data_IF_506099981858
#
_entry.id   IF_506099981858
#
_cell.length_a   1.000
_cell.length_b   1.000
_cell.length_c   1.000
_cell.angle_alpha   90.00
_cell.angle_beta   90.00
_cell.angle_gamma   90.00
#
_symmetry.space_group_name_H-M   'P 1'
#
loop_
_entity.id
_entity.type
_entity.pdbx_description
1 polymer ?
#
# COMPACT_ATOMS: atom_id res chain seq x y z
N UNK A 1 70.92 20.68 -9.97
CA UNK A 1 70.46 20.95 -10.95
C UNK A 1 69.75 20.45 -11.71
N UNK A 2 68.24 21.06 -12.10
CA UNK A 2 66.58 21.24 -12.05
C UNK A 2 66.83 20.18 -13.22
N UNK A 3 65.55 19.22 -13.77
CA UNK A 3 65.06 18.64 -14.88
C UNK A 3 64.31 19.99 -15.27
N UNK A 4 64.09 20.92 -16.77
CA UNK A 4 63.46 21.57 -16.93
C UNK A 4 62.23 21.41 -18.04
N UNK A 5 61.61 19.75 -17.49
CA UNK A 5 60.42 19.34 -17.83
C UNK A 5 59.73 19.38 -17.13
N UNK A 6 58.20 20.89 -16.81
CA UNK A 6 57.63 20.20 -15.50
C UNK A 6 56.54 19.35 -15.67
N UNK A 7 56.34 17.86 -16.26
CA UNK A 7 55.39 17.00 -16.59
C UNK A 7 55.33 16.17 -14.76
N UNK A 8 54.31 16.05 -14.13
CA UNK A 8 54.33 15.27 -13.05
C UNK A 8 53.70 13.93 -13.31
N UNK A 9 54.46 12.76 -12.78
CA UNK A 9 53.98 11.30 -13.21
C UNK A 9 52.25 11.50 -13.69
N UNK A 10 52.12 10.76 -14.20
CA UNK A 10 50.68 10.76 -14.60
C UNK A 10 50.56 9.04 -13.73
N UNK A 11 49.98 9.08 -12.66
CA UNK A 11 50.17 8.02 -11.81
C UNK A 11 48.10 8.00 -11.93
N UNK A 12 47.95 6.86 -13.23
CA UNK A 12 46.73 6.04 -13.37
C UNK A 12 46.17 6.10 -12.50
N UNK A 13 45.02 6.79 -12.04
CA UNK A 13 44.23 7.13 -11.27
C UNK A 13 42.91 6.79 -12.08
N UNK A 14 43.00 5.09 -12.38
CA UNK A 14 41.22 4.28 -12.55
C UNK A 14 40.42 5.29 -11.73
N UNK A 15 39.69 6.44 -11.74
CA UNK A 15 38.38 6.59 -11.23
C UNK A 15 37.38 5.78 -11.90
N UNK A 16 37.32 4.41 -11.28
CA UNK A 16 36.03 3.91 -11.36
C UNK A 16 35.12 5.15 -10.93
N UNK A 17 34.83 5.80 -11.88
CA UNK A 17 33.54 6.82 -11.74
C UNK A 17 32.33 6.81 -11.24
N UNK A 18 32.23 6.14 -9.57
CA UNK A 18 30.95 5.89 -9.10
C UNK A 18 30.29 7.09 -9.79
N UNK A 19 28.91 7.09 -10.21
CA UNK A 19 28.26 7.88 -10.48
C UNK A 19 28.31 9.00 -9.15
N UNK A 20 27.80 9.82 -9.59
CA UNK A 20 27.85 11.49 -8.16
C UNK A 20 26.43 10.88 -8.01
N UNK A 21 26.21 10.75 -6.59
CA UNK A 21 24.70 11.21 -5.73
C UNK A 21 23.88 11.89 -6.33
N UNK A 22 24.40 13.19 -7.21
CA UNK A 22 23.50 14.17 -8.33
C UNK A 22 23.10 13.71 -9.51
N UNK A 23 24.15 12.41 -10.06
CA UNK A 23 24.12 12.08 -11.04
C UNK A 23 22.79 11.15 -11.28
N UNK A 24 23.26 10.29 -10.00
CA UNK A 24 21.70 9.01 -10.02
C UNK A 24 20.66 10.12 -9.68
N UNK A 25 20.38 11.08 -8.93
CA UNK A 25 19.27 11.71 -8.62
C UNK A 25 18.47 12.39 -9.69
N UNK A 26 19.55 13.08 -10.47
CA UNK A 26 18.92 13.69 -12.36
C UNK A 26 18.41 12.30 -13.05
N UNK A 27 19.51 11.37 -12.87
CA UNK A 27 18.72 10.01 -13.86
C UNK A 27 17.05 8.66 -13.01
N UNK A 28 17.21 9.57 -11.94
CA UNK A 28 15.90 9.33 -11.51
C UNK A 28 14.98 10.20 -11.84
N UNK A 29 15.02 11.08 -11.27
CA UNK A 29 14.05 12.43 -11.33
C UNK A 29 13.59 12.52 -13.24
N UNK A 30 14.59 12.39 -14.15
CA UNK A 30 14.04 12.44 -15.65
C UNK A 30 13.19 10.90 -15.53
N UNK A 31 13.68 9.63 -15.44
CA UNK A 31 13.20 8.58 -15.35
C UNK A 31 11.83 8.33 -14.43
N UNK A 32 11.64 9.24 -13.56
CA UNK A 32 10.41 9.19 -12.83
C UNK A 32 8.92 10.23 -13.70
N UNK A 33 9.95 11.10 -14.33
CA UNK A 33 9.15 12.00 -15.03
C UNK A 33 8.48 11.70 -16.28
N UNK A 34 9.43 10.57 -17.32
CA UNK A 34 8.72 9.77 -18.18
C UNK A 34 8.31 8.41 -18.32
N UNK A 35 8.24 7.80 -16.62
CA UNK A 35 7.66 6.92 -16.17
C UNK A 35 6.20 7.26 -16.24
N UNK A 36 5.83 8.68 -15.59
CA UNK A 36 4.41 9.02 -15.79
C UNK A 36 3.69 9.62 -16.47
N UNK A 37 4.55 10.53 -17.46
CA UNK A 37 4.09 10.61 -18.77
C UNK A 37 3.55 9.29 -19.60
N UNK A 38 4.01 8.25 -19.64
CA UNK A 38 3.74 6.71 -20.01
C UNK A 38 2.39 6.22 -19.25
N UNK A 39 1.88 7.01 -18.33
CA UNK A 39 0.66 6.40 -17.47
C UNK A 39 -0.98 6.45 -18.37
N UNK A 40 -0.78 7.43 -19.31
CA UNK A 40 -1.77 8.28 -19.77
C UNK A 40 -2.00 7.22 -21.47
N UNK A 41 -0.45 6.48 -21.97
CA UNK A 41 -0.66 5.77 -22.82
C UNK A 41 -1.70 4.89 -23.56
N UNK A 42 -2.55 5.04 -24.40
CA UNK A 42 -3.38 4.54 -24.99
C UNK A 42 -3.21 2.55 -25.23
N UNK A 43 -1.70 2.45 -25.17
CA UNK A 43 -1.29 0.96 -25.01
C UNK A 43 -1.33 0.50 -23.40
N UNK A 44 -2.27 -0.21 -23.15
CA UNK A 44 -2.60 -0.99 -21.73
C UNK A 44 -1.16 -1.70 -21.04
N UNK A 45 -0.15 -2.19 -22.35
CA UNK A 45 1.32 -3.12 -22.27
C UNK A 45 2.39 -1.99 -21.74
N UNK A 46 2.43 -0.24 -22.11
CA UNK A 46 3.15 0.33 -22.12
C UNK A 46 2.57 1.35 -20.64
N UNK A 47 1.67 1.29 -20.46
CA UNK A 47 0.91 1.72 -19.22
C UNK A 47 1.46 0.87 -18.31
N UNK A 48 1.28 -0.54 -18.14
CA UNK A 48 1.56 -1.62 -17.05
C UNK A 48 3.29 -1.32 -16.60
N UNK A 49 3.53 -1.32 -17.83
CA UNK A 49 5.50 -1.56 -17.50
C UNK A 49 5.91 0.15 -16.97
N UNK A 50 4.94 1.44 -17.09
CA UNK A 50 5.45 2.41 -16.59
C UNK A 50 5.29 2.27 -14.83
N UNK A 51 3.74 1.72 -14.58
CA UNK A 51 3.97 1.11 -13.46
C UNK A 51 4.66 0.60 -12.27
N UNK A 52 5.28 -0.53 -13.44
CA UNK A 52 6.14 -1.52 -12.62
C UNK A 52 7.51 -0.83 -12.87
N UNK A 53 8.19 -0.02 -13.47
CA UNK A 53 8.69 0.72 -13.65
C UNK A 53 8.59 1.93 -12.68
N UNK A 54 7.57 2.28 -12.14
CA UNK A 54 7.47 3.19 -10.57
C UNK A 54 7.75 2.65 -9.39
N UNK A 55 6.80 1.35 -9.52
CA UNK A 55 7.28 0.43 -8.18
C UNK A 55 8.74 0.08 -7.96
N UNK A 56 9.57 -0.37 -9.45
CA UNK A 56 10.95 -0.84 -9.03
C UNK A 56 11.61 0.55 -8.88
N UNK A 57 11.20 1.48 -9.46
CA UNK A 57 12.29 2.85 -8.83
C UNK A 57 11.96 3.02 -6.64
N UNK A 58 11.16 2.03 -6.25
CA UNK A 58 11.54 1.92 -5.03
C UNK A 58 11.36 2.58 -4.04
N UNK A 59 12.03 3.81 -4.40
CA UNK A 59 12.48 5.37 -3.43
C UNK A 59 10.92 5.98 -3.41
N UNK A 60 10.95 7.21 -2.22
CA UNK A 60 9.98 7.91 -2.23
C UNK A 60 9.22 8.30 -3.06
N UNK A 61 10.11 8.74 -4.30
CA UNK A 61 9.04 9.26 -5.17
C UNK A 61 8.63 8.48 -6.15
N UNK A 62 8.79 7.20 -6.17
CA UNK A 62 8.09 6.42 -7.18
C UNK A 62 6.43 5.92 -6.52
N UNK A 63 7.05 5.60 -5.12
CA UNK A 63 5.47 5.65 -3.71
C UNK A 63 4.92 7.05 -4.04
N UNK A 64 4.98 8.24 -4.15
CA UNK A 64 4.01 9.49 -4.16
C UNK A 64 3.72 9.47 -6.09
N UNK A 65 4.63 8.87 -6.75
CA UNK A 65 3.66 8.51 -7.91
C UNK A 65 2.71 8.04 -7.71
N UNK A 66 2.46 6.81 -7.65
CA UNK A 66 1.88 5.67 -7.51
C UNK A 66 0.58 5.76 -6.36
N UNK A 67 0.69 6.77 -5.23
CA UNK A 67 0.25 7.38 -4.38
C UNK A 67 -1.12 8.24 -5.23
N UNK A 68 -0.39 9.06 -6.02
CA UNK A 68 -1.43 10.24 -6.52
C UNK A 68 -2.31 9.64 -7.93
N UNK A 69 -1.71 8.42 -8.11
CA UNK A 69 -2.75 8.07 -9.33
C UNK A 69 -4.03 7.39 -8.81
N UNK A 70 -3.35 6.88 -7.53
CA UNK A 70 -5.03 6.60 -6.25
C UNK A 70 -6.08 7.50 -5.99
N UNK A 71 -5.39 8.69 -5.65
CA UNK A 71 -5.81 9.95 -5.63
C UNK A 71 -6.64 10.93 -6.67
N UNK A 72 -6.04 10.67 -8.22
CA UNK A 72 -6.25 11.81 -8.79
C UNK A 72 -7.56 11.50 -9.93
N UNK A 73 -8.89 12.14 -9.92
CA UNK A 73 -9.62 11.77 -10.20
C UNK A 73 -9.93 11.50 -11.58
N UNK A 74 -9.15 11.94 -12.35
CA UNK A 74 -8.72 11.41 -13.58
C UNK A 74 -8.39 9.87 -13.96
N UNK A 75 -7.94 9.29 -13.09
CA UNK A 75 -7.39 7.95 -13.02
C UNK A 75 -8.80 6.63 -13.06
N UNK A 76 -8.70 6.33 -13.87
CA UNK A 76 -9.65 5.00 -14.13
C UNK A 76 -9.74 4.01 -12.59
N UNK A 77 -10.53 3.31 -13.10
CA UNK A 77 -10.68 1.83 -11.83
C UNK A 77 -9.75 0.93 -12.09
N UNK A 78 -9.13 0.92 -13.38
CA UNK A 78 -7.94 0.01 -13.64
C UNK A 78 -7.08 0.42 -13.21
N UNK A 79 -6.33 1.56 -13.58
CA UNK A 79 -5.11 2.77 -13.27
C UNK A 79 -5.16 2.39 -11.55
N UNK A 80 -5.90 2.91 -11.37
CA UNK A 80 -5.83 2.42 -9.46
C UNK A 80 -5.84 1.00 -8.93
N UNK A 81 -6.43 0.07 -9.76
CA UNK A 81 -5.79 -1.24 -9.12
C UNK A 81 -4.48 -1.50 -9.66
N UNK A 82 -4.10 -1.49 -11.06
CA UNK A 82 -2.59 -1.60 -11.22
C UNK A 82 -1.63 -0.55 -10.02
N UNK A 83 -1.64 0.33 -9.85
CA UNK A 83 -1.35 1.52 -9.06
C UNK A 83 -1.60 0.37 -7.12
N UNK A 84 -2.45 -0.06 -7.06
CA UNK A 84 -2.79 -1.18 -5.79
C UNK A 84 -1.97 -2.12 -5.92
N UNK A 85 -1.65 -2.80 -7.02
CA UNK A 85 -1.11 -4.09 -6.67
C UNK A 85 0.54 -4.19 -6.64
N UNK A 86 0.85 -2.96 -7.35
CA UNK A 86 2.59 -2.43 -7.43
C UNK A 86 2.97 -1.95 -6.04
N UNK A 87 2.09 -0.98 -5.34
CA UNK A 87 2.64 -0.59 -3.91
C UNK A 87 2.42 -1.80 -3.18
N UNK A 88 1.37 -2.59 -2.95
CA UNK A 88 1.70 -3.64 -2.09
C UNK A 88 2.61 -4.97 -1.96
N UNK A 89 3.42 -4.65 -3.55
CA UNK A 89 4.54 -5.46 -3.83
C UNK A 89 5.87 -5.10 -3.53
N UNK A 90 5.94 -3.50 -3.54
CA UNK A 90 7.09 -2.78 -2.79
C UNK A 90 6.73 -3.58 -1.33
N UNK A 91 7.78 -3.83 -1.02
CA UNK A 91 8.40 -5.37 0.38
C UNK A 91 8.84 -3.40 1.53
N UNK A 92 8.57 -2.40 1.12
CA UNK A 92 8.39 -1.67 1.85
C UNK A 92 7.64 -1.13 2.95
N UNK A 93 8.11 -0.80 4.03
CA UNK A 93 6.80 -0.70 5.18
C UNK A 93 6.32 0.25 5.40
N UNK A 94 6.55 1.92 4.58
CA UNK A 94 6.47 2.88 4.96
C UNK A 94 5.25 2.54 3.29
N UNK A 95 5.31 1.71 2.15
CA UNK A 95 3.89 2.02 1.40
C UNK A 95 3.50 1.15 1.58
N UNK A 96 3.25 -0.08 3.06
CA UNK A 96 2.50 -0.27 3.46
C UNK A 96 1.39 0.53 4.62
N UNK A 97 1.88 1.41 5.46
CA UNK A 97 1.87 2.53 6.09
C UNK A 97 0.73 3.37 5.50
N UNK A 98 1.37 3.93 4.13
CA UNK A 98 0.69 4.44 3.04
C UNK A 98 -0.58 4.22 2.40
N UNK A 99 -0.40 3.01 2.15
CA UNK A 99 -2.16 2.83 1.34
C UNK A 99 -2.65 2.38 2.46
N UNK A 100 -2.90 1.70 4.14
CA UNK A 100 -2.67 2.40 5.14
C UNK A 100 -3.77 3.67 5.37
N UNK A 101 -3.25 4.40 5.60
CA UNK A 101 -3.47 6.04 5.90
C UNK A 101 -4.43 6.32 4.75
N UNK A 102 -4.38 5.89 3.62
CA UNK A 102 -5.18 6.32 2.26
C UNK A 102 -6.52 5.63 2.10
N UNK A 103 -6.95 4.15 2.72
CA UNK A 103 -8.03 3.60 3.15
C UNK A 103 -8.54 4.05 4.90
N UNK A 104 -7.57 4.69 4.94
CA UNK A 104 -8.59 4.97 6.82
C UNK A 104 -9.00 6.60 6.40
N UNK A 105 -8.16 7.46 5.56
CA UNK A 105 -8.90 8.76 5.35
C UNK A 105 -10.16 8.84 4.41
N UNK A 106 -11.51 9.33 5.27
CA UNK A 106 -12.42 9.20 4.70
C UNK A 106 -12.83 10.09 3.48
N UNK A 107 -11.68 11.05 2.84
CA UNK A 107 -11.59 12.24 2.05
C UNK A 107 -11.74 11.29 0.61
N UNK A 108 -10.84 10.55 0.84
CA UNK A 108 -10.39 9.01 -0.11
C UNK A 108 -11.80 8.91 -0.65
N UNK A 109 -11.54 8.53 -2.31
CA UNK A 109 -12.90 7.80 -3.16
C UNK A 109 -12.98 6.65 -2.09
N UNK A 110 -14.20 6.42 -1.94
CA UNK A 110 -14.89 5.34 -1.37
C UNK A 110 -14.54 4.43 -2.17
N UNK A 111 -14.87 4.14 -3.10
CA UNK A 111 -14.51 3.08 -4.63
C UNK A 111 -13.23 2.28 -4.49
N UNK A 112 -12.66 3.52 -4.45
CA UNK A 112 -10.73 3.63 -4.38
C UNK A 112 -10.47 2.73 -3.09
N UNK A 113 -11.09 3.25 -1.63
CA UNK A 113 -10.72 2.68 -0.52
C UNK A 113 -10.91 0.89 -0.90
N UNK A 114 -12.12 0.69 -1.07
CA UNK A 114 -12.58 -0.70 -1.25
C UNK A 114 -12.12 -1.54 -2.00
N UNK A 115 -11.71 -1.13 -3.08
CA UNK A 115 -10.73 -1.53 -3.74
C UNK A 115 -9.30 -2.35 -3.22
N UNK A 116 -8.53 -0.91 -2.85
CA UNK A 116 -7.33 -1.03 -2.08
C UNK A 116 -7.40 -2.02 -0.61
N UNK A 117 -8.67 -2.08 0.29
CA UNK A 117 -8.74 -3.08 0.96
C UNK A 117 -8.92 -3.80 0.41
N UNK A 118 -9.68 -4.57 -0.42
CA UNK A 118 -10.21 -5.88 -0.78
C UNK A 118 -8.86 -6.32 -1.24
N UNK A 119 -7.99 -5.57 -2.44
CA UNK A 119 -6.47 -6.08 -3.02
C UNK A 119 -5.47 -6.75 -1.71
N UNK A 120 -5.55 -5.38 -0.82
CA UNK A 120 -4.49 -5.85 0.49
C UNK A 120 -5.06 -7.25 1.21
N UNK A 121 -6.20 -7.45 1.24
CA UNK A 121 -6.83 -8.82 2.48
C UNK A 121 -6.42 -10.11 1.27
N UNK A 122 -6.37 -9.99 -0.01
CA UNK A 122 -5.86 -11.19 -0.78
C UNK A 122 -4.30 -11.47 -0.70
N UNK A 123 -3.44 -10.43 -0.29
CA UNK A 123 -2.07 -10.60 -0.46
C UNK A 123 -1.79 -11.53 0.87
N UNK A 124 -0.91 -12.43 0.83
CA UNK A 124 0.00 -13.20 1.86
C UNK A 124 1.42 -12.38 2.39
N UNK A 125 0.70 -10.78 2.74
CA UNK A 125 1.82 -10.48 3.68
C UNK A 125 1.52 -9.82 4.75
N UNK A 126 2.06 -10.93 5.99
CA UNK A 126 2.03 -10.85 7.05
C UNK A 126 2.17 -9.51 8.26
N UNK A 127 2.73 -8.57 6.91
CA UNK A 127 3.00 -7.37 7.49
C UNK A 127 1.87 -6.20 7.62
N UNK A 128 1.28 -5.98 5.93
CA UNK A 128 0.21 -5.81 5.64
C UNK A 128 -1.28 -6.02 6.49
N UNK A 129 -1.23 -7.33 6.49
CA UNK A 129 -2.25 -8.27 7.57
C UNK A 129 -2.37 -7.49 9.06
N UNK A 130 -1.42 -7.36 9.33
CA UNK A 130 -0.81 -6.99 11.35
C UNK A 130 -1.50 -5.42 10.49
N UNK A 131 -0.47 -4.40 10.03
CA UNK A 131 -1.14 -3.35 10.16
C UNK A 131 -2.54 -3.00 9.95
N UNK A 132 -3.58 -3.43 8.75
CA UNK A 132 -4.80 -3.63 8.82
C UNK A 132 -5.43 -4.03 10.48
N UNK A 133 -4.90 -5.06 10.53
CA UNK A 133 -5.40 -5.34 12.25
C UNK A 133 -5.31 -4.03 13.25
N UNK A 134 -4.08 -3.68 12.88
CA UNK A 134 -3.89 -2.89 14.41
C UNK A 134 -4.74 -1.84 14.10
N UNK A 135 -5.20 -1.77 12.59
CA UNK A 135 -5.95 -0.44 12.50
C UNK A 135 -7.27 -0.64 12.60
N UNK A 136 -7.88 -1.30 13.26
CA UNK A 136 -9.59 -1.63 13.76
C UNK A 136 -9.13 -1.03 15.60
N UNK A 137 -8.15 -0.69 15.96
CA UNK A 137 -7.91 0.11 16.84
C UNK A 137 -8.24 1.83 16.69
N UNK A 138 -8.56 1.77 15.46
CA UNK A 138 -9.14 3.57 15.70
C UNK A 138 -10.33 3.39 15.98
N UNK A 139 -10.50 5.22 16.93
CA UNK A 139 -11.52 5.27 17.68
C UNK A 139 -13.17 5.38 16.83
N UNK A 140 -13.17 5.88 15.52
CA UNK A 140 -14.33 5.71 14.92
C UNK A 140 -14.07 4.52 13.57
N UNK A 141 -14.69 3.46 14.04
CA UNK A 141 -14.56 2.15 13.48
C UNK A 141 -15.39 2.08 11.81
N UNK A 142 -16.14 3.74 11.44
CA UNK A 142 -16.92 3.91 10.24
C UNK A 142 -15.89 4.40 9.01
N UNK A 143 -14.81 5.04 10.12
CA UNK A 143 -13.32 5.66 9.07
C UNK A 143 -12.88 4.50 7.94
N UNK A 144 -12.17 3.35 9.08
CA UNK A 144 -11.78 2.62 8.48
C UNK A 144 -13.27 1.33 8.08
N UNK A 145 -14.15 1.72 7.63
CA UNK A 145 -15.24 0.40 7.51
C UNK A 145 -14.64 -0.21 6.14
N UNK A 146 -14.20 0.38 5.05
CA UNK A 146 -13.53 -0.52 3.60
C UNK A 146 -12.51 -1.59 4.67
N UNK A 147 -11.84 -1.30 5.66
CA UNK A 147 -11.19 -2.57 6.20
C UNK A 147 -12.20 -3.77 7.24
N UNK A 148 -13.22 -3.41 7.68
CA UNK A 148 -14.17 -4.26 8.06
C UNK A 148 -14.21 -5.07 6.92
N UNK A 149 -14.89 -4.90 6.10
CA UNK A 149 -15.65 -5.57 4.55
C UNK A 149 -14.22 -6.43 4.37
N UNK A 150 -13.60 -6.39 4.38
CA UNK A 150 -11.95 -7.67 4.28
C UNK A 150 -12.16 -8.60 5.31
N UNK A 151 -12.36 -8.49 6.46
CA UNK A 151 -12.12 -9.11 7.50
C UNK A 151 -12.71 -10.65 7.50
N UNK A 152 -13.94 -11.19 6.51
CA UNK A 152 -14.02 -12.43 6.57
C UNK A 152 -13.51 -12.98 5.62
N UNK A 153 -12.07 -12.44 4.64
CA UNK A 153 -11.32 -12.93 3.68
C UNK A 153 -10.27 -12.97 4.64
N UNK A 154 -9.86 -12.19 5.57
CA UNK A 154 -8.81 -12.35 6.47
C UNK A 154 -9.08 -13.69 7.54
N UNK A 155 -10.40 -13.49 8.13
CA UNK A 155 -10.51 -14.97 8.33
C UNK A 155 -10.01 -16.11 8.18
N UNK A 156 -10.64 -16.25 6.69
CA UNK A 156 -10.06 -17.70 5.89
C UNK A 156 -8.25 -17.86 6.43
N UNK A 157 -7.56 -16.81 6.28
CA UNK A 157 -6.13 -17.20 6.55
C UNK A 157 -5.97 -17.45 8.12
N UNK A 158 -6.44 -17.32 9.08
CA UNK A 158 -6.32 -17.30 10.51
C UNK A 158 -5.96 -16.40 10.97
N UNK A 159 -5.91 -14.99 10.34
CA UNK A 159 -5.34 -13.70 10.66
C UNK A 159 -6.28 -13.24 11.82
N UNK A 160 -7.20 -13.54 12.39
CA UNK A 160 -7.92 -13.13 13.40
C UNK A 160 -7.40 -13.59 15.07
N UNK A 161 -6.94 -12.73 15.76
CA UNK A 161 -6.52 -13.14 16.99
C UNK A 161 -7.54 -12.49 17.65
N UNK A 162 -7.38 -12.63 19.37
CA UNK A 162 -8.19 -12.92 20.29
C UNK A 162 -8.70 -11.47 20.65
N UNK A 163 -7.87 -10.32 20.62
CA UNK A 163 -7.86 -8.59 20.19
C UNK A 163 -8.68 -8.88 19.18
N UNK A 164 -8.73 -8.94 17.98
CA UNK A 164 -9.33 -8.45 16.87
C UNK A 164 -11.34 -8.99 16.88
N UNK A 165 -11.22 -9.72 17.62
CA UNK A 165 -12.54 -10.68 18.33
C UNK A 165 -13.20 -9.65 18.92
N UNK A 166 -12.34 -9.10 20.32
CA UNK A 166 -12.86 -8.20 21.10
C UNK A 166 -12.97 -6.90 20.64
N UNK A 167 -12.67 -6.44 19.37
CA UNK A 167 -12.84 -4.95 18.67
C UNK A 167 -13.94 -5.06 18.08
N UNK A 168 -13.72 -6.11 17.54
CA UNK A 168 -15.41 -6.76 16.14
C UNK A 168 -16.60 -6.79 17.76
N UNK A 169 -16.97 -7.26 18.60
CA UNK A 169 -17.56 -7.41 19.31
C UNK A 169 -17.95 -5.81 19.86
N UNK A 170 -17.10 -5.01 19.97
CA UNK A 170 -17.43 -3.29 20.89
C UNK A 170 -17.58 -3.01 19.43
N UNK A 171 -17.53 -2.98 18.45
CA UNK A 171 -17.98 -2.33 17.10
C UNK A 171 -19.36 -2.80 16.94
N UNK A 172 -19.86 -4.23 17.36
CA UNK A 172 -21.18 -4.26 16.82
C UNK A 172 -22.02 -3.86 18.30
N UNK A 173 -21.16 -4.11 19.43
CA UNK A 173 -22.21 -2.82 20.74
C UNK A 173 -22.70 -1.22 20.52
N UNK A 174 -21.35 -0.54 19.84
CA UNK A 174 -21.51 0.87 18.79
C UNK A 174 -22.57 0.84 18.12
N UNK A 175 -22.72 -0.16 17.18
CA UNK A 175 -23.70 -0.08 15.86
C UNK A 175 -24.99 -1.23 15.80
N UNK A 176 -25.35 -1.06 16.47
CA UNK A 176 -26.18 -2.32 16.18
C UNK A 176 -27.39 -2.61 15.87
N UNK A 177 -27.99 -1.18 15.01
CA UNK A 177 -28.92 -1.31 14.42
C UNK A 177 -28.37 -1.27 12.57
N UNK A 178 -27.07 -1.21 12.46
CA UNK A 178 -26.29 -0.70 11.06
C UNK A 178 -26.21 -2.78 10.32
N UNK A 179 -27.03 -3.12 9.71
CA UNK A 179 -27.10 -4.46 8.93
C UNK A 179 -25.81 -5.02 8.69
N UNK A 180 -24.91 -4.24 8.19
CA UNK A 180 -23.93 -4.06 7.32
C UNK A 180 -23.00 -4.42 8.25
N UNK A 181 -22.72 -4.12 9.23
CA UNK A 181 -21.78 -3.80 10.61
C UNK A 181 -21.97 -5.56 11.07
N UNK A 182 -23.56 -5.91 11.39
CA UNK A 182 -23.78 -7.20 11.84
C UNK A 182 -23.60 -8.01 10.75
N UNK A 183 -23.79 -7.74 9.39
CA UNK A 183 -23.27 -9.36 8.87
C UNK A 183 -21.97 -8.96 9.03
N UNK A 184 -20.73 -8.42 8.70
CA UNK A 184 -19.12 -8.37 8.22
C UNK A 184 -18.70 -8.71 9.69
N UNK A 185 -19.40 -8.07 10.70
CA UNK A 185 -18.98 -9.34 12.60
C UNK A 185 -18.94 -11.03 12.23
N UNK A 186 -20.56 -10.79 12.19
CA UNK A 186 -20.85 -12.63 11.95
C UNK A 186 -20.46 -13.41 11.06
N UNK A 187 -20.02 -12.84 9.74
CA UNK A 187 -19.66 -13.84 8.70
C UNK A 187 -17.90 -13.81 8.89
N UNK A 188 -17.21 -13.06 10.08
CA UNK A 188 -16.11 -13.02 9.78
C UNK A 188 -15.40 -13.55 11.08
N UNK A 189 -16.55 -14.13 12.24
CA UNK A 189 -16.39 -15.04 13.21
C UNK A 189 -16.60 -16.38 12.37
N UNK A 190 -17.55 -16.67 11.94
CA UNK A 190 -17.99 -18.06 11.23
C UNK A 190 -16.97 -18.64 10.36
N UNK A 191 -16.16 -17.60 9.45
CA UNK A 191 -14.60 -18.01 9.02
C UNK A 191 -13.83 -18.34 9.93
N UNK A 192 -13.67 -17.32 11.14
CA UNK A 192 -12.38 -17.79 11.96
C UNK A 192 -12.28 -19.17 12.69
N UNK A 193 -13.67 -19.34 12.84
CA UNK A 193 -14.04 -20.57 13.51
C UNK A 193 -13.87 -20.08 15.36
N UNK A 194 -13.79 -18.82 15.72
CA UNK A 194 -13.79 -18.23 16.97
C UNK A 194 -14.99 -18.42 17.93
N UNK A 195 -15.51 -19.38 18.59
CA UNK A 195 -16.24 -19.29 19.80
C UNK A 195 -16.56 -18.25 20.48
N UNK A 196 -15.21 -17.73 20.60
CA UNK A 196 -15.50 -16.93 22.31
C UNK A 196 -16.62 -15.64 22.40
N UNK A 197 -16.77 -15.25 20.84
CA UNK A 197 -17.54 -13.59 20.53
C UNK A 197 -19.33 -14.46 20.73
N UNK A 198 -19.47 -16.08 21.15
CA UNK A 198 -20.99 -16.45 20.55
C UNK A 198 -21.72 -15.82 21.92
N UNK A 199 -21.38 -15.93 22.96
CA UNK A 199 -22.46 -15.34 24.11
C UNK A 199 -22.19 -13.70 24.00
N UNK A 200 -21.22 -12.94 23.28
CA UNK A 200 -21.54 -11.71 23.31
C UNK A 200 -22.68 -11.27 21.94
N UNK A 201 -23.01 -12.46 20.94
CA UNK A 201 -23.92 -12.08 19.87
C UNK A 201 -25.59 -12.56 20.33
N UNK A 202 -26.06 -13.17 21.78
CA UNK A 202 -27.05 -13.82 22.35
C UNK A 202 -27.61 -12.87 23.44
N UNK A 203 -26.72 -11.39 23.04
CA UNK A 203 -27.64 -10.72 24.50
C UNK A 203 -27.94 -9.44 23.65
#
# INVERSE_FOLDING_TARGET
MTDPTGREPNLGSSHTQYPSEQDVRLGGEAALSHLLAYLDDPDNSVRERAYFGLAELGDQRGLDGLLNILRESGSTMQQRAIAADHLSRLRHPKGVQVVFDFIADGGNPAGTRSLLAAWVARQPNRVVLRALLNALDVPDPIEVWPIFTTLPTLAQFGAITPHVTDRLIWVLQCYPDRFSVVMVVLETLRHSGDRTAVPALCD
#
